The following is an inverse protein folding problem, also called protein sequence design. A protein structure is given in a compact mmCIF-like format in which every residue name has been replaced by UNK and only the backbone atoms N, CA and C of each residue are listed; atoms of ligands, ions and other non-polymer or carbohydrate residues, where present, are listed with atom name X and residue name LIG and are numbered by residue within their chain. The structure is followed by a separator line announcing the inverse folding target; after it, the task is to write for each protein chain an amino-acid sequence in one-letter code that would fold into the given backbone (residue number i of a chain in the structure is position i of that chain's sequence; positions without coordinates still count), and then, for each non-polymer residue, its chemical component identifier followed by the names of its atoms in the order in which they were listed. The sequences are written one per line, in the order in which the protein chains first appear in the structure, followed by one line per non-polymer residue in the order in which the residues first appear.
data_IF_999818365120
#
_entry.id   IF_999818365120
#
_cell.length_a   1.000
_cell.length_b   1.000
_cell.length_c   1.000
_cell.angle_alpha   90.00
_cell.angle_beta   90.00
_cell.angle_gamma   90.00
#
_symmetry.space_group_name_H-M   'P 1'
#
loop_
_entity.id
_entity.type
_entity.pdbx_description
1 polymer ?
#
# COMPACT_ATOMS: atom_id res chain seq x y z
N UNK A 1 21.12 -2.86 -0.96
CA UNK A 1 19.82 -3.43 -0.91
C UNK A 1 19.10 -2.20 -1.11
N UNK A 2 18.83 -2.21 -3.01
CA UNK A 2 18.08 -0.41 -3.61
C UNK A 2 16.93 -0.74 -2.56
N UNK A 3 16.61 0.75 -1.89
CA UNK A 3 15.95 1.23 -1.24
C UNK A 3 14.89 2.39 -2.10
N UNK A 4 13.11 2.51 -1.43
CA UNK A 4 12.12 3.64 -2.21
C UNK A 4 12.04 4.42 -1.22
N UNK A 5 11.60 5.62 -1.19
CA UNK A 5 10.95 6.02 -0.32
C UNK A 5 9.12 5.70 -0.51
N UNK A 6 8.76 5.57 0.69
CA UNK A 6 7.16 4.88 0.70
C UNK A 6 6.65 5.40 2.01
N UNK A 7 5.04 5.76 2.07
CA UNK A 7 4.16 6.53 2.82
C UNK A 7 3.87 5.39 4.04
N UNK A 8 4.41 5.14 5.06
CA UNK A 8 3.39 4.33 6.18
C UNK A 8 2.03 5.16 6.51
N UNK A 9 1.17 4.41 6.85
CA UNK A 9 0.02 4.73 7.80
C UNK A 9 0.10 3.45 9.13
N UNK A 10 0.96 3.86 10.13
CA UNK A 10 0.49 3.14 11.26
C UNK A 10 -0.73 2.92 11.60
N UNK A 11 -0.98 1.81 12.20
CA UNK A 11 -2.42 1.39 12.72
C UNK A 11 -2.33 2.13 14.30
N UNK A 12 -1.36 2.66 14.86
CA UNK A 12 -1.57 2.74 16.10
C UNK A 12 -1.57 4.29 16.57
N UNK A 13 -0.78 4.90 17.35
CA UNK A 13 -1.67 6.61 17.31
C UNK A 13 -0.18 7.39 16.81
N UNK A 14 0.49 7.05 15.80
CA UNK A 14 1.63 7.53 15.23
C UNK A 14 1.45 8.06 14.24
N UNK A 15 1.79 9.34 13.68
CA UNK A 15 1.19 9.87 12.20
C UNK A 15 2.11 8.95 10.98
N UNK A 16 0.90 9.25 9.74
CA UNK A 16 1.78 9.17 8.53
C UNK A 16 3.10 9.57 8.33
N UNK A 17 4.44 8.45 8.01
CA UNK A 17 5.86 9.28 7.59
C UNK A 17 6.19 8.36 6.82
N UNK A 18 7.87 8.32 6.15
CA UNK A 18 8.27 7.81 4.97
C UNK A 18 9.36 7.06 5.64
N UNK A 19 9.56 5.90 4.91
CA UNK A 19 10.19 5.20 5.59
C UNK A 19 10.73 3.97 4.05
N UNK A 20 11.56 3.65 4.41
CA UNK A 20 12.68 3.11 2.90
C UNK A 20 12.41 2.14 2.80
N UNK A 21 11.19 1.86 1.63
CA UNK A 21 10.40 0.40 1.12
C UNK A 21 11.72 -0.35 0.39
N UNK A 22 12.29 -1.87 1.47
CA UNK A 22 12.97 -2.69 0.61
C UNK A 22 12.25 -3.71 -0.67
N UNK A 23 13.43 -3.77 -1.15
CA UNK A 23 13.27 -4.47 -2.77
C UNK A 23 14.19 -5.42 -2.81
N UNK A 24 13.78 -6.48 -3.40
CA UNK A 24 14.76 -7.67 -4.15
C UNK A 24 14.42 -7.89 -5.52
N UNK A 25 15.59 -8.31 -6.35
CA UNK A 25 15.52 -7.74 -7.68
C UNK A 25 14.68 -9.37 -8.37
N UNK A 26 13.81 -9.67 -8.70
CA UNK A 26 12.68 -10.84 -9.18
C UNK A 26 13.84 -10.84 -11.03
N UNK A 27 14.42 -12.21 -10.78
CA UNK A 27 15.17 -12.60 -12.01
C UNK A 27 13.75 -13.37 -12.69
N UNK A 28 13.21 -12.48 -13.90
CA UNK A 28 11.53 -12.92 -14.43
C UNK A 28 12.59 -13.05 -15.92
N UNK A 29 11.89 -14.63 -16.05
CA UNK A 29 12.15 -15.09 -17.24
C UNK A 29 11.56 -14.59 -18.71
N UNK A 30 12.16 -13.89 -19.47
CA UNK A 30 12.31 -13.08 -20.08
C UNK A 30 10.97 -13.60 -21.62
N UNK A 31 10.10 -14.45 -20.92
CA UNK A 31 9.02 -15.03 -21.75
C UNK A 31 7.62 -14.70 -21.34
N UNK A 32 7.45 -14.40 -20.19
CA UNK A 32 5.85 -14.07 -19.96
C UNK A 32 5.85 -12.39 -19.83
N UNK A 33 5.03 -11.75 -20.91
CA UNK A 33 4.69 -10.22 -21.29
C UNK A 33 3.54 -9.63 -20.51
N UNK A 34 3.14 -10.47 -19.33
CA UNK A 34 2.60 -10.05 -18.19
C UNK A 34 2.84 -10.48 -16.70
N UNK A 35 3.59 -9.89 -16.06
CA UNK A 35 3.96 -9.98 -14.80
C UNK A 35 2.95 -8.90 -14.17
N UNK A 36 2.12 -9.78 -13.08
CA UNK A 36 0.85 -8.89 -12.28
C UNK A 36 1.92 -7.65 -11.79
N UNK A 37 0.95 -6.53 -11.13
CA UNK A 37 1.34 -5.75 -10.16
C UNK A 37 1.48 -6.85 -8.87
N UNK A 38 2.55 -6.02 -8.05
CA UNK A 38 3.08 -5.17 -8.36
C UNK A 38 4.93 -5.23 -8.87
N UNK A 39 5.05 -6.96 -9.63
CA UNK A 39 6.34 -6.97 -9.39
C UNK A 39 6.88 -6.82 -11.50
N UNK A 40 5.85 -5.96 -11.94
CA UNK A 40 6.03 -5.12 -13.22
C UNK A 40 7.46 -4.18 -13.41
N UNK A 41 8.04 -3.95 -12.44
CA UNK A 41 8.97 -3.11 -12.46
C UNK A 41 10.11 -4.49 -12.26
N UNK A 42 10.31 -5.44 -12.94
CA UNK A 42 11.19 -6.52 -11.79
C UNK A 42 12.30 -6.40 -11.00
N UNK A 43 11.31 -5.79 -10.09
CA UNK A 43 11.15 -6.10 -8.27
C UNK A 43 10.06 -6.08 -7.40
N UNK A 44 10.51 -7.26 -6.26
CA UNK A 44 9.41 -7.70 -5.42
C UNK A 44 9.80 -6.81 -4.17
N UNK A 45 8.60 -5.67 -4.08
CA UNK A 45 8.53 -5.27 -2.60
C UNK A 45 8.32 -5.95 -1.37
N UNK A 46 9.05 -5.32 -0.52
CA UNK A 46 9.07 -6.14 1.07
C UNK A 46 8.17 -5.21 1.83
N UNK A 47 6.74 -4.99 1.52
CA UNK A 47 6.45 -4.30 2.90
C UNK A 47 5.87 -4.72 4.25
N UNK A 48 6.19 -5.98 4.03
CA UNK A 48 5.88 -7.06 5.39
C UNK A 48 7.21 -6.35 6.29
N UNK A 49 7.96 -5.91 5.92
CA UNK A 49 9.11 -5.26 6.99
C UNK A 49 8.37 -4.25 7.96
N UNK A 50 7.13 -3.59 7.75
CA UNK A 50 6.63 -2.54 8.42
C UNK A 50 5.31 -2.64 8.42
N UNK A 51 4.67 -4.18 8.19
CA UNK A 51 3.36 -4.81 9.17
C UNK A 51 3.63 -5.02 10.11
N UNK A 52 3.42 -4.45 11.48
CA UNK A 52 3.74 -5.03 12.52
C UNK A 52 2.11 -6.43 12.51
N UNK A 53 3.15 -7.46 13.21
CA UNK A 53 2.59 -8.44 13.60
C UNK A 53 2.08 -9.57 12.64
N UNK A 54 2.83 -9.08 11.31
CA UNK A 54 2.32 -9.51 10.05
C UNK A 54 2.98 -11.48 10.35
N UNK A 55 2.58 -12.86 9.59
CA UNK A 55 2.87 -13.84 9.45
C UNK A 55 4.47 -13.67 8.28
N UNK A 56 5.41 -13.12 8.81
CA UNK A 56 6.80 -12.97 8.17
C UNK A 56 7.11 -14.39 7.58
N UNK A 57 6.50 -15.92 8.09
CA UNK A 57 7.33 -16.84 7.21
C UNK A 57 6.34 -17.31 5.75
N UNK A 58 5.64 -16.46 5.64
CA UNK A 58 4.48 -16.31 4.46
C UNK A 58 4.67 -15.62 3.25
N UNK A 59 5.74 -14.82 3.68
CA UNK A 59 6.24 -13.58 2.83
C UNK A 59 4.93 -13.35 1.86
N UNK A 60 5.14 -12.72 0.94
CA UNK A 60 4.09 -11.92 -0.59
C UNK A 60 2.73 -12.75 0.03
N UNK A 61 2.67 -14.26 1.11
CA UNK A 61 1.51 -14.45 0.90
C UNK A 61 1.03 -13.19 2.18
N UNK A 62 1.76 -12.83 2.96
CA UNK A 62 1.12 -12.58 3.84
C UNK A 62 0.31 -11.22 3.87
N UNK A 63 0.53 -10.34 2.96
CA UNK A 63 -0.05 -9.09 2.63
C UNK A 63 -0.84 -9.74 1.14
N UNK A 64 -1.66 -8.14 1.39
CA UNK A 64 -2.35 -8.13 -0.55
C UNK A 64 -2.01 -6.48 -0.52
N UNK A 65 -2.33 -6.33 -1.98
CA UNK A 65 -2.32 -4.45 -2.41
C UNK A 65 -3.49 -4.21 -2.84
N UNK A 66 -3.41 -2.86 -3.07
CA UNK A 66 -4.73 -2.47 -3.84
C UNK A 66 -3.79 -1.06 -4.85
N UNK A 67 -4.37 -0.86 -5.93
CA UNK A 67 -4.06 0.01 -7.05
C UNK A 67 -4.65 1.72 -6.73
N UNK A 68 -3.71 2.52 -6.19
CA UNK A 68 -4.51 3.81 -6.62
C UNK A 68 -4.28 4.49 -7.58
N UNK A 69 -5.23 4.09 -8.59
CA UNK A 69 -4.93 4.87 -10.02
C UNK A 69 -5.70 6.00 -10.50
N UNK A 70 -7.05 6.56 -9.61
CA UNK A 70 -7.96 7.69 -9.68
C UNK A 70 -8.29 8.50 -8.44
N UNK A 71 -8.59 9.30 -8.60
CA UNK A 71 -9.38 9.66 -7.09
C UNK A 71 -11.07 9.78 -7.59
N UNK A 72 -11.47 9.92 -6.90
CA UNK A 72 -13.71 10.03 -7.23
C UNK A 72 -13.76 11.22 -7.77
N UNK A 73 -14.32 11.18 -8.83
CA UNK A 73 -14.85 12.25 -9.57
C UNK A 73 -13.41 12.39 -11.10
N UNK A 74 -12.43 11.87 -10.76
CA UNK A 74 -11.78 11.68 -11.96
C UNK A 74 -11.81 11.04 -13.05
N UNK A 75 -11.54 11.74 -14.52
CA UNK A 75 -11.70 10.95 -15.78
C UNK A 75 -11.25 10.16 -16.16
N UNK A 76 -9.67 10.99 -15.86
CA UNK A 76 -8.45 10.17 -16.38
C UNK A 76 -7.34 9.29 -14.54
N UNK A 77 -6.88 8.56 -14.99
CA UNK A 77 -5.76 7.98 -14.21
C UNK A 77 -4.96 8.69 -13.79
N UNK A 78 -3.93 8.64 -12.80
CA UNK A 78 -2.96 9.22 -12.16
C UNK A 78 -1.85 9.29 -13.70
N UNK A 79 -1.12 9.99 -13.49
CA UNK A 79 -0.33 9.70 -14.83
C UNK A 79 1.49 8.69 -14.02
N UNK A 80 1.10 9.27 -12.07
CA UNK A 80 2.28 8.41 -11.94
C UNK A 80 0.72 7.27 -10.52
N UNK A 81 1.10 6.54 -10.66
CA UNK A 81 -0.01 5.85 -9.74
C UNK A 81 0.48 5.40 -8.23
N UNK A 82 0.07 5.05 -7.25
CA UNK A 82 0.39 4.25 -5.96
C UNK A 82 -0.46 2.86 -6.13
N UNK A 83 0.32 2.01 -5.22
CA UNK A 83 0.33 0.55 -4.63
C UNK A 83 0.14 0.97 -3.23
N UNK A 84 -1.03 0.70 -2.66
CA UNK A 84 -1.33 -0.01 -0.96
C UNK A 84 -0.91 -1.55 -0.72
N UNK A 85 -0.19 -1.30 -0.03
CA UNK A 85 0.03 -2.56 0.59
C UNK A 85 -0.52 -2.81 2.18
N UNK A 86 -1.52 -3.77 2.76
CA UNK A 86 -2.42 -4.00 3.80
C UNK A 86 -1.91 -5.48 3.86
N UNK A 87 -1.40 -5.83 5.41
CA UNK A 87 -1.52 -7.13 6.14
C UNK A 87 -3.27 -8.26 5.56
N UNK A 88 -2.93 -9.19 5.77
CA UNK A 88 -3.90 -10.03 5.48
C UNK A 88 -3.69 -11.60 6.32
N UNK A 89 -2.67 -12.11 6.46
CA UNK A 89 -2.42 -13.00 7.54
C UNK A 89 -1.31 -12.23 9.13
N UNK A 90 -1.86 -12.71 9.75
CA UNK A 90 -1.08 -12.44 11.40
C UNK A 90 -0.40 -13.65 11.59
N UNK A 91 0.74 -13.35 12.51
CA UNK A 91 1.82 -14.44 12.94
C UNK A 91 0.32 -15.69 14.06
N UNK A 92 -0.44 -15.25 14.33
CA UNK A 92 -1.04 -15.98 14.99
C UNK A 92 -2.91 -16.27 14.69
N UNK A 93 -3.11 -15.68 13.81
CA UNK A 93 -4.57 -15.74 12.93
C UNK A 93 -5.60 -14.57 13.43
N UNK A 94 -4.98 -13.65 14.48
CA UNK A 94 -5.78 -12.70 14.84
C UNK A 94 -6.10 -11.85 14.05
N UNK A 95 -7.35 -10.97 13.97
CA UNK A 95 -7.10 -9.99 13.46
C UNK A 95 -6.70 -8.49 13.66
N UNK A 96 -6.49 -8.05 12.64
CA UNK A 96 -5.23 -7.09 11.98
C UNK A 96 -5.58 -5.89 13.44
N UNK A 97 -5.30 -4.76 13.81
CA UNK A 97 -6.38 -3.66 14.86
C UNK A 97 -6.98 -2.96 13.35
N UNK A 98 -7.50 -2.19 13.59
CA UNK A 98 -8.43 -0.68 12.54
C UNK A 98 -7.30 0.02 12.73
N UNK A 99 -6.99 0.75 11.51
CA UNK A 99 -6.33 1.73 11.59
C UNK A 99 -6.66 2.91 12.28
N UNK A 100 -6.35 3.53 13.14
CA UNK A 100 -6.62 4.87 14.02
C UNK A 100 -6.82 5.79 12.83
N UNK A 101 -5.99 5.72 12.57
CA UNK A 101 -5.24 7.30 11.36
C UNK A 101 -6.74 7.33 10.14
N UNK A 102 -6.60 6.42 9.61
CA UNK A 102 -7.82 5.83 8.30
C UNK A 102 -8.97 6.36 9.10
N UNK A 103 -9.28 5.54 10.29
CA UNK A 103 -10.52 5.83 10.67
C UNK A 103 -11.13 7.01 10.71
N UNK A 104 -9.77 8.12 11.47
CA UNK A 104 -10.27 9.01 11.28
C UNK A 104 -10.41 10.33 10.30
N UNK A 105 -9.69 10.13 9.60
CA UNK A 105 -9.63 10.48 7.79
C UNK A 105 -11.45 9.91 7.60
N UNK A 106 -11.96 8.54 7.45
CA UNK A 106 -13.27 8.42 7.13
C UNK A 106 -13.93 8.36 8.10
N UNK A 107 -13.89 8.94 9.35
CA UNK A 107 -14.90 10.09 10.00
C UNK A 107 -15.03 10.90 9.42
N UNK A 108 -14.08 11.92 9.08
CA UNK A 108 -14.32 13.42 9.16
C UNK A 108 -15.07 12.94 7.46
N UNK A 109 -14.95 12.36 6.62
CA UNK A 109 -15.69 12.26 5.47
C UNK A 109 -17.09 11.26 5.33
N UNK A 110 -17.01 10.87 6.77
CA UNK A 110 -18.96 10.31 6.56
C UNK A 110 -19.08 9.03 5.98
N UNK A 111 -17.81 8.50 5.70
CA UNK A 111 -17.62 7.12 5.14
C UNK A 111 -17.17 5.73 5.85
N UNK A 112 -17.13 6.28 7.02
CA UNK A 112 -16.70 4.57 8.03
C UNK A 112 -17.79 3.89 8.27
N UNK A 113 -16.99 2.41 7.78
CA UNK A 113 -17.80 1.44 8.14
C UNK A 113 -16.59 0.65 8.65
N UNK A 114 -17.05 -0.27 9.93
CA UNK A 114 -16.00 -0.94 10.64
C UNK A 114 -16.12 -2.14 10.04
N UNK A 115 -16.68 -2.83 9.88
CA UNK A 115 -16.65 -4.26 9.03
C UNK A 115 -15.85 -4.25 7.92
N UNK A 116 -15.72 -2.52 7.19
CA UNK A 116 -14.39 -2.77 6.14
C UNK A 116 -13.91 -2.05 6.24
N UNK A 117 -13.36 -1.69 7.46
CA UNK A 117 -12.36 -0.37 7.82
C UNK A 117 -10.74 -1.43 7.25
N UNK A 118 -9.93 -0.65 6.99
CA UNK A 118 -8.37 -1.03 7.02
C UNK A 118 -8.07 -0.79 8.25
N UNK A 119 -7.12 -2.35 8.33
CA UNK A 119 -6.37 -2.69 9.43
C UNK A 119 -5.11 -3.00 8.88
N UNK A 120 -4.58 -2.90 10.14
CA UNK A 120 -2.83 -2.84 10.40
C UNK A 120 -2.03 -1.54 9.85
N UNK A 121 -0.78 -1.66 9.72
CA UNK A 121 0.37 -0.63 9.40
C UNK A 121 -0.26 -1.04 7.58
N UNK A 122 -0.51 0.22 6.69
CA UNK A 122 -0.68 0.32 5.25
C UNK A 122 0.91 0.85 5.04
N UNK A 123 1.07 0.42 3.85
CA UNK A 123 2.49 0.98 3.14
C UNK A 123 2.31 0.89 2.01
N UNK A 124 2.57 2.91 1.15
CA UNK A 124 2.04 3.28 -0.23
C UNK A 124 3.35 3.31 -0.87
N UNK A 125 3.78 2.67 -1.83
CA UNK A 125 4.39 2.68 -2.65
C UNK A 125 4.14 3.74 -4.31
N UNK A 126 5.03 4.52 -4.55
CA UNK A 126 4.70 5.21 -5.81
C UNK A 126 5.65 5.04 -7.18
N UNK A 127 4.55 4.81 -8.26
CA UNK A 127 5.31 4.39 -9.34
C UNK A 127 5.42 5.55 -10.58
N UNK A 128 6.32 4.92 -11.68
CA UNK A 128 6.84 6.30 -12.31
C UNK A 128 5.61 6.60 -13.65
N UNK A 129 4.66 5.31 -13.81
CA UNK A 129 3.76 5.30 -14.84
C UNK A 129 2.79 4.12 -14.49
N UNK A 130 1.83 4.34 -15.94
CA UNK A 130 0.30 3.63 -15.52
C UNK A 130 0.73 2.18 -15.81
N UNK A 131 1.48 1.94 -16.50
CA UNK A 131 2.42 0.55 -16.29
C UNK A 131 3.24 -0.13 -15.36
N UNK A 132 3.34 0.29 -14.04
CA UNK A 132 4.25 0.31 -13.16
C UNK A 132 5.48 0.15 -13.70
N UNK A 133 6.00 0.25 -14.54
CA UNK A 133 7.46 0.31 -14.83
C UNK A 133 8.58 0.50 -14.15
N UNK A 134 8.66 1.26 -13.04
CA UNK A 134 9.69 1.36 -12.20
C UNK A 134 8.80 1.85 -10.73
N UNK A 135 9.57 1.85 -9.84
CA UNK A 135 9.33 2.44 -8.17
C UNK A 135 10.16 3.91 -8.12
N UNK A 136 8.95 4.75 -8.04
CA UNK A 136 10.01 6.10 -7.32
C UNK A 136 9.86 6.49 -6.39
N UNK A 137 11.09 7.63 -5.70
CA UNK A 137 10.24 8.07 -4.11
C UNK A 137 9.32 8.76 -4.16
N UNK A 138 8.16 8.59 -3.28
CA UNK A 138 7.32 9.25 -2.43
C UNK A 138 7.58 10.21 -1.42
N UNK A 139 6.73 11.05 -1.30
CA UNK A 139 6.97 12.15 -0.32
C UNK A 139 6.13 12.54 0.57
N UNK A 140 6.19 13.41 1.29
CA UNK A 140 5.03 13.78 2.01
C UNK A 140 4.22 15.15 0.91
N UNK A 141 4.44 15.68 0.01
CA UNK A 141 3.71 16.08 -0.61
C UNK A 141 2.72 14.80 -1.68
N UNK A 142 2.54 13.91 -1.23
CA UNK A 142 1.98 12.46 -1.90
C UNK A 142 0.38 12.32 -1.10
N UNK A 143 0.90 12.36 0.36
CA UNK A 143 0.00 12.17 1.74
C UNK A 143 -1.48 13.11 1.29
N UNK A 144 -1.82 14.04 0.81
CA UNK A 144 -2.97 14.66 0.87
C UNK A 144 -3.84 13.91 -0.35
N UNK A 145 -2.70 13.04 -1.31
CA UNK A 145 -3.80 12.39 -2.47
C UNK A 145 -3.83 11.24 -1.99
N UNK A 146 -2.91 10.63 -1.31
CA UNK A 146 -3.50 9.63 -0.63
C UNK A 146 -4.35 9.50 0.82
N UNK A 147 -4.44 10.75 1.84
CA UNK A 147 -5.81 11.23 2.44
C UNK A 147 -6.89 10.84 1.70
N UNK A 148 -7.00 11.61 0.53
CA UNK A 148 -8.39 11.78 -0.17
C UNK A 148 -8.88 10.34 -0.58
N UNK A 149 -7.82 10.10 -1.15
CA UNK A 149 -8.18 8.13 -1.46
C UNK A 149 -9.03 7.57 -0.48
N UNK A 150 -8.57 7.57 0.44
CA UNK A 150 -8.84 6.90 1.65
C UNK A 150 -9.83 7.33 2.39
N UNK A 151 -10.26 8.66 2.18
CA UNK A 151 -11.21 9.32 2.59
C UNK A 151 -12.91 8.62 2.23
N UNK A 152 -12.52 7.97 0.64
CA UNK A 152 -13.41 7.62 0.38
C UNK A 152 -13.71 6.11 0.37
N UNK A 153 -12.62 5.57 -0.32
CA UNK A 153 -12.20 4.10 -0.22
C UNK A 153 -11.99 3.54 0.95
N UNK A 154 -13.12 2.45 1.18
CA UNK A 154 -13.13 1.30 1.99
C UNK A 154 -12.29 0.20 1.99
N UNK A 155 -11.70 -0.72 3.06
CA UNK A 155 -10.82 -1.85 2.54
C UNK A 155 -11.51 -2.74 1.42
N UNK A 156 -11.06 -3.71 0.61
CA UNK A 156 -11.48 -4.41 -0.29
C UNK A 156 -11.76 -5.55 0.53
N UNK A 157 -13.00 -6.74 0.36
CA UNK A 157 -13.36 -7.98 1.19
C UNK A 157 -12.44 -8.78 1.03
#
# INVERSE_FOLDING_TARGET
MPTFDAIVFPADDRPPHIVPLMITAVSLPAAAGSSAEPYRCGRAPHPEVYMDYIADQLGSQAWRYHLIEALDGMIKKFTTPYILFYPVISRDGMPFPVNKCIREIQLQAQTYDEARAWRGNLVIAKYRDADYSAMIDASMADFPIIKNYLSTHLAPS
#
